data_IF_586699181590
#
_entry.id   IF_586699181590
#
_cell.length_a   1.000
_cell.length_b   1.000
_cell.length_c   1.000
_cell.angle_alpha   90.00
_cell.angle_beta   90.00
_cell.angle_gamma   90.00
#
_symmetry.space_group_name_H-M   'P 1'
#
loop_
_entity.id
_entity.type
_entity.pdbx_description
1 polymer ?
#
# COMPACT_ATOMS: atom_id res chain seq x y z
N UNK A 1 0.82 15.50 9.07
CA UNK A 1 2.08 14.41 7.83
C UNK A 1 2.91 14.05 8.74
N UNK A 2 3.63 13.99 9.57
CA UNK A 2 4.37 13.03 10.28
C UNK A 2 3.79 11.58 10.68
N UNK A 3 2.92 11.10 10.88
CA UNK A 3 2.14 9.98 10.71
C UNK A 3 1.68 9.07 9.59
N UNK A 4 1.63 9.75 8.90
CA UNK A 4 1.35 9.22 7.51
C UNK A 4 2.33 9.23 6.63
N UNK A 5 3.68 9.70 6.99
CA UNK A 5 4.95 9.53 6.66
C UNK A 5 5.45 8.24 7.35
N UNK A 6 5.31 7.35 8.69
CA UNK A 6 5.74 6.87 9.41
C UNK A 6 4.57 5.46 9.03
N UNK A 7 3.33 5.33 8.55
CA UNK A 7 2.74 4.45 8.47
C UNK A 7 3.38 4.10 6.73
N UNK A 8 3.39 4.73 5.73
CA UNK A 8 4.16 4.68 4.43
C UNK A 8 5.57 4.26 4.60
N UNK A 9 6.07 4.33 5.95
CA UNK A 9 7.75 3.56 5.75
C UNK A 9 7.12 2.46 6.33
N UNK A 10 6.61 2.72 7.15
CA UNK A 10 5.97 0.84 7.71
C UNK A 10 5.57 -0.18 6.49
N UNK A 11 5.10 0.65 5.26
CA UNK A 11 4.64 -0.83 4.49
C UNK A 11 5.70 -1.09 3.44
N UNK A 12 6.84 -0.38 3.39
CA UNK A 12 7.92 -0.55 2.41
C UNK A 12 8.73 -1.46 3.08
N UNK A 13 9.16 -1.64 4.50
CA UNK A 13 9.55 -2.43 5.32
C UNK A 13 8.93 -3.99 5.03
N UNK A 14 7.70 -3.96 5.23
CA UNK A 14 6.87 -5.12 5.41
C UNK A 14 6.72 -5.67 3.79
N UNK A 15 6.70 -4.95 2.98
CA UNK A 15 7.01 -5.16 1.47
C UNK A 15 8.12 -5.50 0.97
N UNK A 16 9.44 -5.24 1.71
CA UNK A 16 10.45 -5.59 1.00
C UNK A 16 10.99 -6.94 1.91
N UNK A 17 10.61 -7.37 3.01
CA UNK A 17 10.94 -8.70 3.69
C UNK A 17 9.91 -9.67 3.07
N UNK A 18 8.55 -9.09 2.53
CA UNK A 18 7.72 -10.37 2.02
C UNK A 18 8.33 -10.90 0.22
N UNK A 19 9.39 -9.40 -0.23
CA UNK A 19 9.52 -9.79 -1.70
C UNK A 19 10.75 -10.60 -1.65
N UNK A 20 11.39 -10.27 -0.88
CA UNK A 20 13.27 -11.15 0.23
C UNK A 20 12.25 -12.90 0.72
N UNK A 21 11.11 -13.23 1.59
CA UNK A 21 11.08 -14.28 1.24
C UNK A 21 10.24 -14.84 -0.12
N UNK A 22 9.76 -14.07 -0.92
CA UNK A 22 9.23 -14.70 -2.41
C UNK A 22 10.49 -14.83 -3.33
N UNK A 23 11.34 -14.52 -3.00
CA UNK A 23 12.80 -14.46 -4.13
C UNK A 23 13.67 -15.64 -3.42
N UNK A 24 14.08 -15.70 -1.95
CA UNK A 24 13.87 -17.52 -1.23
C UNK A 24 13.46 -18.43 -1.69
N UNK A 25 11.76 -18.58 -1.96
CA UNK A 25 11.54 -19.55 -2.30
C UNK A 25 11.77 -20.51 -3.70
N UNK A 26 11.56 -19.12 -4.30
CA UNK A 26 11.81 -19.32 -6.13
C UNK A 26 12.90 -20.10 -6.20
N UNK A 27 14.47 -19.27 -5.29
CA UNK A 27 15.43 -19.99 -5.89
C UNK A 27 15.60 -21.17 -5.10
N UNK A 28 14.52 -21.75 -3.94
CA UNK A 28 14.62 -22.57 -3.38
C UNK A 28 14.11 -23.85 -4.57
N UNK A 29 13.02 -23.55 -4.81
CA UNK A 29 12.23 -24.33 -6.52
C UNK A 29 13.53 -24.55 -7.56
N UNK A 30 13.77 -23.69 -7.87
CA UNK A 30 15.02 -23.69 -9.06
C UNK A 30 16.13 -24.38 -8.58
N UNK A 31 16.98 -24.55 -7.00
CA UNK A 31 17.41 -25.43 -6.85
C UNK A 31 17.40 -27.08 -6.87
N UNK A 32 15.88 -26.85 -6.54
CA UNK A 32 15.06 -28.25 -6.28
C UNK A 32 15.05 -29.02 -7.43
N UNK A 33 14.84 -27.79 -8.61
CA UNK A 33 14.35 -28.68 -10.16
C UNK A 33 16.18 -28.98 -11.23
N UNK A 34 16.94 -27.81 -10.59
CA UNK A 34 18.15 -28.66 -10.90
C UNK A 34 18.45 -29.87 -10.83
N UNK A 35 18.30 -29.99 -8.98
CA UNK A 35 18.73 -31.36 -8.42
C UNK A 35 17.99 -32.81 -9.12
N UNK A 36 17.14 -32.34 -9.33
CA UNK A 36 15.85 -33.35 -10.04
C UNK A 36 16.37 -33.75 -11.56
N UNK A 37 16.73 -32.61 -12.09
CA UNK A 37 17.44 -32.90 -13.61
C UNK A 37 18.97 -33.63 -13.41
N UNK A 38 19.45 -34.13 -12.20
CA UNK A 38 20.48 -34.30 -12.14
C UNK A 38 20.18 -36.11 -11.05
N UNK A 39 19.19 -36.01 -11.01
CA UNK A 39 18.97 -36.78 -10.06
C UNK A 39 18.81 -38.08 -10.55
N UNK A 40 19.25 -39.67 -10.22
CA UNK A 40 18.53 -41.16 -10.90
C UNK A 40 17.68 -41.67 -10.56
N UNK A 41 17.21 -42.33 -10.75
CA UNK A 41 15.67 -43.13 -10.84
C UNK A 41 14.73 -43.05 -9.50
N UNK A 42 15.20 -43.05 -8.20
CA UNK A 42 14.96 -43.19 -6.89
C UNK A 42 15.46 -42.60 -6.13
N UNK A 43 16.57 -40.91 -6.23
CA UNK A 43 16.27 -39.99 -5.81
C UNK A 43 15.19 -38.69 -6.81
N UNK A 44 14.91 -39.16 -8.05
CA UNK A 44 14.27 -38.38 -8.60
C UNK A 44 12.76 -38.50 -8.45
N UNK A 45 11.88 -39.82 -7.57
CA UNK A 45 10.72 -39.06 -7.22
C UNK A 45 11.15 -38.44 -5.51
N UNK A 46 11.57 -38.65 -4.97
CA UNK A 46 11.94 -37.64 -3.95
C UNK A 46 12.09 -36.23 -3.86
N UNK A 47 12.69 -35.80 -4.81
CA UNK A 47 13.02 -34.80 -5.60
C UNK A 47 11.93 -34.42 -6.23
N UNK A 48 11.32 -35.19 -6.72
CA UNK A 48 9.57 -34.45 -7.09
C UNK A 48 8.69 -33.83 -6.31
N UNK A 49 8.40 -34.83 -4.80
CA UNK A 49 7.72 -34.50 -3.88
C UNK A 49 8.27 -32.89 -3.43
N UNK A 50 9.28 -32.74 -3.16
CA UNK A 50 10.33 -31.68 -2.98
C UNK A 50 9.88 -30.35 -3.59
N UNK A 51 10.00 -31.12 -4.99
CA UNK A 51 9.67 -29.85 -6.06
C UNK A 51 8.32 -29.23 -6.37
N UNK A 52 7.47 -30.18 -5.77
CA UNK A 52 5.96 -29.89 -5.95
C UNK A 52 5.63 -28.78 -4.23
N UNK A 53 6.44 -29.44 -3.55
CA UNK A 53 6.32 -28.91 -2.02
C UNK A 53 6.59 -27.44 -2.07
N UNK A 54 7.91 -27.09 -2.56
CA UNK A 54 8.50 -26.20 -3.12
C UNK A 54 8.50 -24.83 -3.82
N UNK A 55 7.36 -25.49 -5.16
CA UNK A 55 6.92 -24.53 -5.91
C UNK A 55 5.40 -24.24 -5.31
N UNK A 56 4.39 -25.14 -4.22
CA UNK A 56 3.16 -24.23 -3.01
C UNK A 56 3.69 -23.72 -2.54
N UNK A 57 5.16 -23.73 -1.73
CA UNK A 57 5.27 -23.10 -0.63
C UNK A 57 5.67 -21.74 -1.47
N UNK A 58 6.15 -21.30 -2.77
CA UNK A 58 6.67 -20.14 -3.57
C UNK A 58 5.17 -19.58 -4.04
N UNK A 59 4.32 -20.28 -4.59
CA UNK A 59 3.74 -19.57 -4.71
C UNK A 59 2.40 -18.83 -3.60
N UNK A 60 2.21 -19.60 -2.84
CA UNK A 60 1.55 -18.84 -1.23
C UNK A 60 2.59 -18.35 -1.09
N UNK A 61 3.64 -18.02 -1.00
CA UNK A 61 4.23 -16.52 -0.25
C UNK A 61 3.91 -15.61 -1.64
N UNK A 62 3.85 -15.67 -3.25
CA UNK A 62 3.29 -14.33 -3.87
C UNK A 62 2.04 -14.32 -3.83
N UNK A 63 1.03 -15.13 -3.50
CA UNK A 63 -0.24 -14.96 -3.40
C UNK A 63 -0.35 -13.98 -1.91
N UNK A 64 0.10 -14.37 -1.35
CA UNK A 64 0.26 -13.39 0.31
C UNK A 64 0.90 -12.01 0.17
N UNK A 65 1.80 -11.68 -0.61
CA UNK A 65 2.26 -10.47 -1.23
C UNK A 65 1.35 -9.92 -1.93
N UNK A 66 0.54 -10.53 -3.22
CA UNK A 66 -0.34 -9.68 -3.39
C UNK A 66 -1.52 -9.13 -2.48
N UNK A 67 -2.18 -10.07 -2.14
CA UNK A 67 -2.91 -10.11 -0.75
C UNK A 67 -2.47 -9.04 -0.15
N UNK A 68 -1.67 -8.73 0.78
CA UNK A 68 -0.83 -7.76 1.13
C UNK A 68 -0.91 -6.62 0.44
N UNK A 69 -0.47 -6.13 -0.97
CA UNK A 69 -0.38 -4.82 -1.56
C UNK A 69 -1.98 -4.64 -1.83
N UNK A 70 -2.89 -5.54 -2.13
CA UNK A 70 -3.81 -4.99 -2.54
C UNK A 70 -4.38 -4.78 -1.32
N UNK A 71 -4.44 -4.75 0.07
CA UNK A 71 -5.05 -4.27 1.30
C UNK A 71 -4.49 -2.91 1.63
N UNK A 72 -3.34 -2.89 1.22
CA UNK A 72 -2.34 -1.33 1.52
C UNK A 72 -3.08 -0.49 0.24
N UNK A 73 -3.26 -0.92 -1.32
CA UNK A 73 -3.83 0.37 -2.01
C UNK A 73 -5.28 0.46 -1.53
N UNK A 74 -5.68 0.15 -0.88
CA UNK A 74 -7.80 -0.28 -0.68
C UNK A 74 -7.53 0.51 0.93
N UNK A 75 -6.47 0.37 1.30
CA UNK A 75 -6.08 1.36 2.44
C UNK A 75 -5.96 2.46 2.63
N UNK A 76 -4.58 2.89 1.33
CA UNK A 76 -4.33 3.88 0.84
C UNK A 76 -6.02 5.05 0.11
N UNK A 77 -6.25 4.28 -0.55
CA UNK A 77 -7.38 4.93 -1.43
C UNK A 77 -7.98 4.98 -0.50
N UNK A 78 -8.90 4.59 0.46
CA UNK A 78 -9.66 4.84 1.66
C UNK A 78 -9.11 6.34 2.08
N UNK A 79 -7.88 6.36 2.52
CA UNK A 79 -7.38 7.39 3.20
C UNK A 79 -7.16 8.59 2.21
N UNK A 80 -6.59 8.86 1.20
CA UNK A 80 -7.29 9.38 0.26
C UNK A 80 -8.64 10.31 -0.19
N UNK A 81 -9.32 9.14 -0.13
CA UNK A 81 -11.27 9.44 -0.08
C UNK A 81 -11.44 10.45 1.02
N UNK A 82 -11.17 10.04 2.24
CA UNK A 82 -10.89 10.57 3.32
C UNK A 82 -10.56 12.24 3.68
N UNK A 83 -9.19 12.25 3.07
CA UNK A 83 -8.29 13.07 2.80
C UNK A 83 -9.65 14.40 1.51
N UNK A 84 -9.67 13.94 0.44
CA UNK A 84 -10.59 15.02 -0.71
C UNK A 84 -11.94 15.11 0.44
N UNK A 85 -12.57 14.58 0.55
CA UNK A 85 -13.59 14.59 1.29
C UNK A 85 -13.94 15.82 2.63
N UNK A 86 -12.49 15.66 3.02
CA UNK A 86 -12.38 17.09 4.31
C UNK A 86 -12.27 18.32 3.49
N UNK A 87 -11.01 18.41 2.34
CA UNK A 87 -10.79 19.44 2.08
C UNK A 87 -11.73 20.17 1.08
N UNK A 88 -12.97 18.86 0.39
CA UNK A 88 -14.10 19.25 -0.42
C UNK A 88 -14.68 20.10 0.82
N UNK A 89 -15.16 20.00 1.58
CA UNK A 89 -15.87 20.46 3.15
C UNK A 89 -15.39 21.66 3.83
N UNK A 90 -13.83 21.70 3.60
CA UNK A 90 -13.28 22.96 4.48
C UNK A 90 -13.15 23.98 3.24
N UNK A 91 -13.32 23.69 1.74
CA UNK A 91 -13.71 24.68 0.64
C UNK A 91 -14.93 24.93 0.56
N UNK A 92 -16.02 24.43 1.00
CA UNK A 92 -17.47 24.52 0.80
C UNK A 92 -17.84 25.53 1.89
N UNK A 93 -17.15 25.03 3.21
CA UNK A 93 -17.13 25.92 4.14
C UNK A 93 -16.64 27.33 4.13
N UNK A 94 -15.50 27.63 3.48
CA UNK A 94 -14.53 28.84 2.82
C UNK A 94 -15.75 29.52 2.16
N UNK A 95 -15.76 29.11 0.98
CA UNK A 95 -16.89 30.34 0.03
C UNK A 95 -18.20 29.92 0.66
N UNK A 96 -18.94 29.13 1.53
CA UNK A 96 -19.89 29.92 2.19
C UNK A 96 -19.71 30.86 3.51
N UNK A 97 -18.30 31.38 3.92
CA UNK A 97 -18.35 32.12 4.95
C UNK A 97 -17.82 33.57 3.85
N UNK A 98 -17.73 33.13 1.98
CA UNK A 98 -17.25 34.50 1.50
C UNK A 98 -18.60 35.01 1.05
N UNK A 99 -19.23 34.10 0.89
CA UNK A 99 -20.77 34.62 0.10
C UNK A 99 -22.19 34.86 0.84
N UNK A 100 -21.47 34.76 2.17
CA UNK A 100 -22.71 35.02 3.41
C UNK A 100 -22.62 36.49 3.71
N UNK A 101 -24.31 37.09 3.66
CA UNK A 101 -24.10 38.17 3.62
C UNK A 101 -23.93 38.95 5.19
N UNK A 102 -23.31 40.37 5.13
CA UNK A 102 -23.39 40.70 6.69
C UNK A 102 -24.67 40.76 7.42
N UNK A 103 -24.64 40.05 8.52
CA UNK A 103 -24.71 39.93 9.26
C UNK A 103 -25.17 41.05 10.46
N UNK A 104 -25.91 41.97 10.77
CA UNK A 104 -26.32 42.85 11.74
C UNK A 104 -24.84 44.21 10.69
N UNK A 105 -24.35 44.83 9.75
CA UNK A 105 -23.85 45.59 9.30
C UNK A 105 -21.97 45.64 9.66
N UNK A 106 -21.98 44.15 10.05
CA UNK A 106 -20.76 43.91 10.44
C UNK A 106 -19.87 42.63 9.33
N UNK A 107 -19.35 42.89 8.02
CA UNK A 107 -18.83 42.16 7.86
C UNK A 107 -18.23 40.65 8.13
N UNK A 108 -18.63 40.09 7.87
CA UNK A 108 -17.65 38.65 8.21
C UNK A 108 -16.36 39.08 8.09
N UNK A 109 -15.44 38.73 9.40
CA UNK A 109 -13.82 39.35 8.73
C UNK A 109 -13.22 38.13 7.81
N UNK A 110 -13.82 37.96 6.49
CA UNK A 110 -13.18 36.88 5.41
C UNK A 110 -11.46 37.30 5.51
N UNK A 111 -10.64 37.30 6.43
CA UNK A 111 -9.31 37.60 6.20
C UNK A 111 -8.78 36.85 4.84
N UNK A 112 -9.39 37.70 3.49
CA UNK A 112 -8.55 37.05 2.25
C UNK A 112 -7.40 36.96 2.38
N UNK A 113 -6.52 37.19 2.94
CA UNK A 113 -5.08 37.21 3.16
C UNK A 113 -4.50 36.04 3.52
N UNK A 114 -5.67 35.39 5.01
CA UNK A 114 -5.65 34.11 5.24
C UNK A 114 -6.02 32.75 4.29
N UNK A 115 -6.90 33.23 3.89
CA UNK A 115 -7.35 32.47 2.36
C UNK A 115 -6.32 32.14 1.74
N UNK A 116 -5.53 33.38 1.41
CA UNK A 116 -4.61 33.16 0.06
C UNK A 116 -3.57 32.64 0.74
N UNK A 117 -2.78 32.65 1.69
CA UNK A 117 -1.75 31.55 2.20
C UNK A 117 -1.90 30.41 2.72
N UNK A 118 -3.57 29.94 2.56
CA UNK A 118 -3.62 28.81 2.74
C UNK A 118 -3.73 27.83 1.37
N UNK A 119 -3.86 28.25 0.30
CA UNK A 119 -4.00 27.72 -1.21
C UNK A 119 -2.42 28.11 -2.08
N UNK A 120 -1.56 29.09 -1.52
CA UNK A 120 -0.42 28.98 -2.10
C UNK A 120 0.87 27.85 -1.03
#
# INVERSE_FOLDING_TARGET
MKTELTKALSYGNFGLQQAQTVTQRTQTVNRVHESLAKAGGSERARLADVYVQSAREAKNAEQTLHQSRNQQVKTASRQFAQVLSKENTDVNKLMATLIAPPMNGTQPQVQLGQIVDRFA
#
